data_IF_668801153497
#
_entry.id   IF_668801153497
#
_cell.length_a   1.000
_cell.length_b   1.000
_cell.length_c   1.000
_cell.angle_alpha   90.00
_cell.angle_beta   90.00
_cell.angle_gamma   90.00
#
_symmetry.space_group_name_H-M   'P 1'
#
loop_
_entity.id
_entity.type
_entity.pdbx_description
1 polymer ?
#
# COMPACT_ATOMS: atom_id res chain seq x y z
N UNK A 1 -2.83 12.11 28.63
CA UNK A 1 -1.48 12.36 27.54
C UNK A 1 -0.37 11.52 28.75
N UNK A 2 -0.45 11.97 30.11
CA UNK A 2 0.52 11.48 30.84
C UNK A 2 0.70 10.08 31.39
N UNK A 3 -0.19 9.66 31.12
CA UNK A 3 -0.08 7.65 31.13
C UNK A 3 0.03 7.74 28.95
N UNK A 4 0.09 8.34 28.34
CA UNK A 4 0.33 7.51 27.01
C UNK A 4 2.00 8.00 26.89
N UNK A 5 2.63 9.07 27.53
CA UNK A 5 4.22 9.25 27.90
C UNK A 5 4.96 8.97 28.67
N UNK A 6 4.37 8.13 29.83
CA UNK A 6 5.52 7.28 31.17
C UNK A 6 4.92 5.87 30.86
N UNK A 7 3.73 5.49 30.40
CA UNK A 7 3.67 3.89 30.34
C UNK A 7 3.29 3.30 29.19
N UNK A 8 2.89 3.84 28.14
CA UNK A 8 2.64 2.88 26.61
C UNK A 8 4.09 3.50 25.70
N UNK A 9 4.33 4.91 26.05
CA UNK A 9 5.51 5.76 25.18
C UNK A 9 5.22 5.83 23.54
N UNK A 10 5.44 7.33 23.18
CA UNK A 10 5.06 8.15 22.04
C UNK A 10 5.68 7.13 20.65
N UNK A 11 7.00 6.19 21.14
CA UNK A 11 7.51 5.50 20.12
C UNK A 11 6.52 4.05 19.66
N UNK A 12 5.61 4.18 19.98
CA UNK A 12 4.40 3.21 19.31
C UNK A 12 3.71 3.48 18.76
N UNK A 13 3.33 5.16 18.69
CA UNK A 13 2.54 5.54 17.53
C UNK A 13 3.06 6.79 16.24
N UNK A 14 4.09 7.61 16.79
CA UNK A 14 4.86 8.08 15.98
C UNK A 14 6.33 7.69 15.69
N UNK A 15 6.85 8.06 14.48
CA UNK A 15 8.11 8.15 13.90
C UNK A 15 9.84 8.49 14.80
N UNK A 16 10.68 7.63 14.77
CA UNK A 16 11.61 8.45 15.66
C UNK A 16 12.14 9.81 15.12
N UNK A 17 12.13 10.03 13.63
CA UNK A 17 12.58 11.55 13.49
C UNK A 17 11.50 12.53 13.71
N UNK A 18 10.02 12.23 13.91
CA UNK A 18 9.07 13.19 14.14
C UNK A 18 9.60 13.29 15.93
N UNK A 19 9.77 12.83 16.53
CA UNK A 19 10.45 12.78 17.99
C UNK A 19 11.21 13.05 18.18
N UNK A 20 12.29 13.40 17.52
CA UNK A 20 13.37 14.14 17.89
C UNK A 20 13.68 15.38 16.90
N UNK A 21 12.55 15.38 16.34
CA UNK A 21 12.55 16.65 15.58
C UNK A 21 11.89 18.09 16.39
N UNK A 22 10.97 17.41 17.43
CA UNK A 22 9.81 18.52 17.77
C UNK A 22 10.50 18.13 19.43
N UNK A 23 10.51 19.41 19.85
CA UNK A 23 10.11 19.72 21.75
C UNK A 23 8.94 19.02 22.66
N UNK A 24 9.34 18.34 23.26
CA UNK A 24 8.52 17.21 23.97
C UNK A 24 7.27 18.32 24.06
N UNK A 25 7.12 19.43 24.90
CA UNK A 25 6.19 20.35 25.30
C UNK A 25 5.07 20.99 23.78
N UNK A 26 5.87 20.75 22.98
CA UNK A 26 5.27 21.45 21.47
C UNK A 26 4.65 20.17 20.87
N UNK A 27 5.19 18.66 20.71
CA UNK A 27 5.12 17.72 20.53
C UNK A 27 3.30 17.63 20.96
N UNK A 28 3.81 17.81 22.52
CA UNK A 28 2.55 17.62 23.46
C UNK A 28 1.05 18.35 23.11
N UNK A 29 1.54 19.97 22.36
CA UNK A 29 -0.03 20.80 22.20
C UNK A 29 -0.07 19.99 21.06
N UNK A 30 0.78 20.02 19.64
CA UNK A 30 0.36 18.97 18.59
C UNK A 30 -0.49 17.73 18.84
N UNK A 31 0.00 16.77 19.99
CA UNK A 31 -1.03 15.44 19.58
C UNK A 31 -2.34 15.48 20.46
N UNK A 32 -2.30 16.66 21.67
CA UNK A 32 -3.28 17.37 22.20
C UNK A 32 -4.36 18.05 21.48
N UNK A 33 -3.80 18.97 20.41
CA UNK A 33 -4.90 19.59 19.21
C UNK A 33 -5.47 18.68 18.60
N UNK A 34 -4.51 17.72 17.74
CA UNK A 34 -5.12 16.70 16.88
C UNK A 34 -6.00 16.07 17.45
N UNK A 35 -5.99 15.14 18.56
CA UNK A 35 -7.06 14.12 19.41
C UNK A 35 -8.13 14.85 19.79
N UNK A 36 -8.16 16.20 20.10
CA UNK A 36 -9.60 17.34 19.98
C UNK A 36 -10.32 17.26 18.95
N UNK A 37 -9.84 16.54 17.39
CA UNK A 37 -10.25 16.79 16.39
C UNK A 37 -11.01 15.13 16.05
N UNK A 38 -10.87 14.79 17.22
CA UNK A 38 -11.10 12.86 16.84
C UNK A 38 -12.56 12.84 18.08
N UNK A 39 -11.92 13.46 18.87
CA UNK A 39 -12.74 13.24 20.48
C UNK A 39 -14.72 13.06 20.39
N UNK A 40 -15.12 13.49 19.41
CA UNK A 40 -16.62 13.17 18.75
C UNK A 40 -16.73 11.23 18.03
N UNK A 41 -15.49 11.01 17.63
CA UNK A 41 -15.71 9.50 16.85
C UNK A 41 -15.83 8.18 17.33
N UNK A 42 -16.16 7.25 16.78
CA UNK A 42 -16.36 5.77 17.41
C UNK A 42 -15.05 5.49 17.25
N UNK A 43 -14.29 4.90 17.64
CA UNK A 43 -13.41 3.61 17.55
C UNK A 43 -13.64 3.48 15.65
N UNK A 44 -14.83 2.68 15.57
CA UNK A 44 -14.64 2.31 13.93
C UNK A 44 -14.44 3.37 12.75
N UNK A 45 -15.05 4.75 13.61
CA UNK A 45 -14.71 5.94 12.45
C UNK A 45 -12.98 6.52 12.46
N UNK A 46 -12.81 6.36 13.75
CA UNK A 46 -11.25 6.35 13.76
C UNK A 46 -10.63 5.38 13.12
N UNK A 47 -10.79 4.17 12.99
CA UNK A 47 -10.05 2.99 12.01
C UNK A 47 -10.02 3.77 10.27
N UNK A 48 -11.45 3.72 10.36
CA UNK A 48 -11.73 4.24 8.72
C UNK A 48 -11.19 5.35 8.71
N UNK A 49 -10.92 6.75 9.25
CA UNK A 49 -10.27 7.89 8.94
C UNK A 49 -8.64 7.49 9.03
N UNK A 50 -8.22 7.05 9.64
CA UNK A 50 -6.83 6.76 9.94
C UNK A 50 -6.78 5.87 8.56
N UNK A 51 -6.96 4.87 7.64
CA UNK A 51 -7.20 4.20 6.64
C UNK A 51 -7.47 5.27 5.38
N UNK A 52 -7.99 6.09 5.33
CA UNK A 52 -8.36 7.37 4.64
C UNK A 52 -6.74 8.68 4.56
N UNK A 53 -6.33 8.21 5.36
CA UNK A 53 -5.18 9.54 5.71
C UNK A 53 -3.47 8.61 5.60
N UNK A 54 -3.80 7.32 5.64
CA UNK A 54 -2.56 6.52 5.31
C UNK A 54 -3.06 6.52 3.71
N UNK A 55 -3.51 6.61 2.78
CA UNK A 55 -3.80 6.56 1.47
C UNK A 55 -3.43 7.86 1.24
N UNK A 56 -3.35 8.33 1.47
CA UNK A 56 -3.00 9.94 0.64
C UNK A 56 -1.64 9.86 0.25
N UNK A 57 -0.88 8.97 1.43
CA UNK A 57 0.69 8.92 1.11
C UNK A 57 1.38 7.76 0.83
N UNK A 58 0.51 6.70 1.20
CA UNK A 58 0.81 5.63 0.60
C UNK A 58 -0.72 4.72 0.18
N UNK A 59 0.09 4.26 -1.10
CA UNK A 59 -1.30 3.39 -1.64
C UNK A 59 -1.11 1.60 -1.41
N UNK A 60 -1.66 1.23 -0.19
CA UNK A 60 -1.18 0.20 0.74
C UNK A 60 -2.75 -1.22 -0.20
N UNK A 61 -3.45 -0.29 -1.09
CA UNK A 61 -4.20 -1.26 -1.85
C UNK A 61 -3.88 -1.76 -3.19
N UNK A 62 -2.41 -1.46 -3.74
CA UNK A 62 -2.33 -1.77 -4.85
C UNK A 62 -0.42 -2.45 -4.05
N UNK A 63 -0.13 -3.55 -4.67
CA UNK A 63 0.44 -4.69 -4.80
C UNK A 63 1.47 -4.27 -6.06
N UNK A 64 2.61 -4.17 -6.44
CA UNK A 64 3.57 -3.93 -7.82
C UNK A 64 4.42 -5.29 -7.66
N UNK A 65 4.52 -5.44 -9.35
CA UNK A 65 5.54 -6.88 -9.17
C UNK A 65 6.08 -5.97 -10.83
N UNK A 66 7.58 -6.44 -10.84
CA UNK A 66 8.32 -6.73 -12.09
C UNK A 66 7.97 -7.44 -12.74
N UNK A 67 7.89 -7.30 -13.78
CA UNK A 67 7.66 -8.92 -14.96
C UNK A 67 7.91 -8.63 -16.36
N UNK A 68 7.97 -9.94 -16.93
CA UNK A 68 7.47 -9.18 -18.42
C UNK A 68 6.25 -9.93 -19.18
N UNK A 69 5.55 -9.11 -19.69
CA UNK A 69 4.44 -10.01 -20.08
C UNK A 69 4.69 -10.59 -21.93
N UNK A 70 4.32 -11.68 -22.17
CA UNK A 70 3.88 -12.42 -23.27
C UNK A 70 5.12 -13.36 -23.50
N UNK A 71 4.49 -14.11 -24.15
CA UNK A 71 5.11 -15.52 -24.81
C UNK A 71 6.18 -15.70 -25.25
N UNK A 72 6.00 -14.87 -26.21
CA UNK A 72 6.74 -15.06 -27.65
C UNK A 72 7.79 -13.94 -27.56
N UNK A 73 6.96 -12.64 -27.64
CA UNK A 73 7.42 -11.17 -27.77
C UNK A 73 7.45 -10.66 -26.05
N UNK A 74 8.52 -10.87 -25.33
CA UNK A 74 8.34 -11.08 -23.63
C UNK A 74 8.69 -9.11 -23.48
N UNK A 75 7.76 -7.93 -23.45
CA UNK A 75 8.29 -6.83 -22.61
C UNK A 75 8.04 -6.95 -21.26
N UNK A 76 9.09 -6.23 -21.04
CA UNK A 76 9.09 -5.35 -19.60
C UNK A 76 8.30 -4.99 -18.75
N UNK A 77 7.17 -4.93 -17.48
CA UNK A 77 6.19 -4.21 -17.13
C UNK A 77 6.31 -4.08 -15.96
N UNK A 78 5.42 -2.68 -14.91
CA UNK A 78 5.23 -3.26 -13.77
C UNK A 78 3.51 -3.76 -13.57
N UNK A 79 3.97 -4.97 -13.25
CA UNK A 79 1.89 -5.63 -13.16
C UNK A 79 1.60 -4.69 -11.73
N UNK A 80 0.22 -4.32 -11.81
CA UNK A 80 -0.26 -3.87 -10.88
C UNK A 80 -1.44 -4.26 -10.41
N UNK A 81 -1.63 -4.88 -9.05
CA UNK A 81 -2.58 -5.33 -8.77
C UNK A 81 -3.54 -4.96 -8.04
N UNK A 82 -4.66 -4.56 -8.22
CA UNK A 82 -5.52 -4.11 -6.55
C UNK A 82 -7.05 -4.12 -7.00
N UNK A 83 -7.73 -4.12 -5.93
CA UNK A 83 -8.78 -3.87 -5.50
C UNK A 83 -9.70 -3.20 -6.80
N UNK A 84 -9.31 -1.55 -6.98
CA UNK A 84 -10.03 -0.90 -7.62
C UNK A 84 -9.52 -1.36 -9.38
N UNK A 85 -8.40 -1.90 -9.57
CA UNK A 85 -7.00 -1.64 -10.46
C UNK A 85 -7.76 -3.24 -11.52
N UNK A 86 -7.69 -4.29 -10.83
CA UNK A 86 -7.83 -5.42 -10.89
C UNK A 86 -6.48 -5.81 -11.31
N UNK A 87 -6.40 -7.04 -12.64
CA UNK A 87 -4.93 -6.57 -13.07
C UNK A 87 -4.70 -5.76 -14.24
N UNK A 88 -3.74 -4.69 -13.84
CA UNK A 88 -3.33 -3.80 -14.39
C UNK A 88 -1.74 -3.79 -14.90
N UNK A 89 -1.17 -3.28 -15.74
CA UNK A 89 0.36 -2.62 -15.73
C UNK A 89 0.92 -1.44 -16.38
N UNK A 90 1.62 -1.02 -16.07
CA UNK A 90 2.41 -0.06 -16.66
C UNK A 90 3.83 -0.41 -17.45
N UNK A 91 4.29 0.77 -18.75
CA UNK A 91 5.30 0.51 -19.37
C UNK A 91 6.08 0.96 -18.91
N UNK A 92 7.25 0.55 -19.12
CA UNK A 92 8.52 1.53 -18.40
C UNK A 92 9.00 2.88 -19.06
N UNK A 93 8.17 2.84 -19.74
CA UNK A 93 8.79 4.40 -20.38
C UNK A 93 7.45 5.14 -19.74
N UNK A 94 6.05 4.62 -19.22
CA UNK A 94 4.76 5.33 -19.15
C UNK A 94 4.45 5.06 -17.37
N UNK A 95 4.20 6.54 -17.00
CA UNK A 95 3.86 5.96 -15.89
C UNK A 95 1.83 6.06 -16.06
N UNK A 96 1.20 5.66 -17.45
CA UNK A 96 0.14 5.42 -17.57
C UNK A 96 -0.30 4.06 -16.91
N UNK A 97 -1.64 3.78 -16.01
CA UNK A 97 -1.84 2.46 -15.99
C UNK A 97 -2.73 2.00 -17.54
N UNK A 98 -2.64 0.75 -17.53
CA UNK A 98 -3.29 0.21 -18.32
C UNK A 98 -4.44 -1.18 -18.06
N UNK A 99 -5.50 -1.19 -18.00
CA UNK A 99 -6.34 -2.06 -17.45
C UNK A 99 -6.18 -3.67 -18.34
N UNK A 100 -5.82 -4.92 -17.75
CA UNK A 100 -5.90 -5.99 -18.52
C UNK A 100 -6.77 -6.46 -18.39
N UNK A 101 -7.29 -6.70 -16.78
CA UNK A 101 -8.58 -7.67 -17.04
C UNK A 101 -8.98 -7.06 -15.63
N UNK A 102 -10.28 -7.76 -15.11
CA UNK A 102 -10.78 -7.47 -13.71
C UNK A 102 -10.58 -8.72 -13.09
N UNK A 103 -10.60 -9.31 -11.67
CA UNK A 103 -10.38 -10.34 -11.64
C UNK A 103 -11.14 -11.76 -11.53
N UNK A 104 -12.57 -11.01 -11.79
CA UNK A 104 -13.62 -12.18 -12.14
C UNK A 104 -13.85 -13.11 -13.26
N UNK A 105 -12.81 -12.42 -14.13
CA UNK A 105 -12.91 -12.69 -15.32
C UNK A 105 -12.09 -13.92 -15.26
N UNK A 106 -10.91 -14.27 -14.76
CA UNK A 106 -9.70 -15.77 -14.78
C UNK A 106 -10.87 -16.29 -14.45
N UNK A 107 -10.55 -17.42 -15.31
CA UNK A 107 -10.88 -18.79 -14.80
C UNK A 107 -9.66 -19.58 -14.89
N UNK A 108 -8.65 -19.54 -14.97
CA UNK A 108 -7.52 -20.40 -14.39
C UNK A 108 -5.97 -19.65 -13.84
N UNK A 109 -5.68 -20.22 -13.37
CA UNK A 109 -3.92 -19.41 -12.97
C UNK A 109 -2.99 -20.87 -12.81
N UNK A 110 -2.28 -20.91 -14.01
CA UNK A 110 -1.12 -21.79 -13.93
C UNK A 110 0.16 -21.44 -14.20
N UNK A 111 1.33 -22.09 -13.16
CA UNK A 111 2.44 -21.87 -13.18
C UNK A 111 3.11 -23.18 -13.52
N UNK A 112 4.56 -22.56 -14.29
CA UNK A 112 5.24 -23.24 -14.72
C UNK A 112 7.34 -23.29 -14.57
N UNK A 113 7.74 -23.76 -14.23
CA UNK A 113 9.11 -23.17 -13.81
C UNK A 113 9.83 -23.36 -15.38
N UNK A 114 10.60 -22.52 -15.64
CA UNK A 114 11.43 -21.90 -17.18
C UNK A 114 12.36 -22.59 -16.89
N UNK A 115 13.25 -24.03 -17.37
CA UNK A 115 13.90 -24.96 -16.52
C UNK A 115 15.34 -24.00 -16.96
N UNK A 116 15.74 -22.79 -17.97
CA UNK A 116 16.68 -22.44 -18.04
C UNK A 116 16.75 -21.35 -17.31
N UNK A 117 16.13 -20.47 -16.42
CA UNK A 117 16.73 -19.22 -15.64
C UNK A 117 16.15 -19.13 -14.22
N UNK A 118 15.66 -20.17 -13.57
CA UNK A 118 14.99 -20.11 -12.34
C UNK A 118 14.00 -19.27 -12.68
N UNK A 119 12.89 -18.68 -13.35
CA UNK A 119 12.26 -17.78 -13.46
C UNK A 119 10.78 -19.08 -13.71
N UNK A 120 10.17 -18.07 -12.77
CA UNK A 120 8.63 -18.84 -13.13
C UNK A 120 7.56 -17.80 -14.64
N UNK A 121 6.90 -18.99 -15.53
CA UNK A 121 6.08 -18.47 -15.98
C UNK A 121 4.32 -18.31 -15.12
N UNK A 122 3.97 -17.26 -15.39
CA UNK A 122 2.38 -17.45 -14.65
C UNK A 122 1.56 -17.01 -15.90
N UNK A 123 0.55 -17.88 -16.52
CA UNK A 123 -0.65 -18.13 -17.07
C UNK A 123 -1.75 -17.86 -16.92
N UNK A 124 -2.41 -16.42 -16.85
CA UNK A 124 -3.49 -16.49 -16.97
C UNK A 124 -4.78 -16.66 -17.80
N UNK A 125 -5.74 -17.72 -17.80
CA UNK A 125 -6.61 -18.08 -18.87
C UNK A 125 -7.87 -17.35 -18.57
N UNK A 126 -8.36 -16.67 -18.93
CA UNK A 126 -9.98 -15.31 -19.00
C UNK A 126 -10.94 -15.70 -19.94
#
# INVERSE_FOLDING_TARGET
>A
MDYLEKELGLRKFFSQTLLDSQKPRVLRKYIKACLKKYEGLAEEECVKRFCFLLKEVWNWEQEIFTCNLGAEWAVPISLVLGPSDGISYRTQNTTKLTKMTPFETILTISTTKISSNDRGLIKLTI
#
